data_IF_317565250982
#
_entry.id   IF_317565250982
#
_cell.length_a   1.000
_cell.length_b   1.000
_cell.length_c   1.000
_cell.angle_alpha   90.00
_cell.angle_beta   90.00
_cell.angle_gamma   90.00
#
_symmetry.space_group_name_H-M   'P 1'
#
loop_
_entity.id
_entity.type
_entity.pdbx_description
1 polymer ?
#
# COMPACT_ATOMS: atom_id res chain seq x y z
N UNK A 1 9.12 -22.76 4.26
CA UNK A 1 9.46 -21.44 4.26
C UNK A 1 8.78 -20.58 3.10
N UNK A 2 7.75 -20.05 3.30
CA UNK A 2 7.40 -18.87 1.62
C UNK A 2 8.35 -17.67 1.67
N UNK A 3 8.90 -17.33 0.94
CA UNK A 3 9.75 -16.17 0.04
C UNK A 3 8.88 -15.21 0.52
N UNK A 4 9.39 -14.36 1.58
CA UNK A 4 8.41 -13.01 1.76
C UNK A 4 9.06 -12.16 0.38
N UNK A 5 7.99 -12.22 -0.50
CA UNK A 5 8.23 -11.15 -1.70
C UNK A 5 8.33 -9.87 -1.21
N UNK A 6 9.29 -9.16 -1.36
CA UNK A 6 10.16 -7.97 -0.74
C UNK A 6 8.81 -6.36 -1.68
N UNK A 7 8.05 -6.77 -2.62
CA UNK A 7 7.15 -5.91 -3.10
C UNK A 7 5.87 -6.80 -3.96
N UNK A 8 5.45 -6.29 -3.35
CA UNK A 8 3.31 -7.02 -4.31
C UNK A 8 3.26 -6.40 -5.60
N UNK A 9 2.55 -6.83 -6.35
CA UNK A 9 1.44 -6.04 -6.80
C UNK A 9 0.12 -5.87 -6.32
N UNK A 10 -0.51 -4.79 -7.28
CA UNK A 10 -1.81 -4.27 -6.45
C UNK A 10 -2.37 -5.21 -6.14
N UNK A 11 -2.45 -6.33 -7.51
CA UNK A 11 -3.52 -8.05 -7.30
C UNK A 11 -2.80 -8.56 -6.06
N UNK A 12 -2.34 -8.64 -5.75
CA UNK A 12 -1.22 -9.46 -4.78
C UNK A 12 -1.59 -8.84 -3.73
N UNK A 13 -1.26 -7.53 -3.58
CA UNK A 13 -1.21 -6.62 -1.93
C UNK A 13 -2.88 -6.85 -1.76
N UNK A 14 -3.93 -6.59 -2.58
CA UNK A 14 -5.89 -7.30 -2.71
C UNK A 14 -5.48 -8.49 -2.16
N UNK A 15 -4.85 -9.32 -2.44
CA UNK A 15 -5.28 -10.80 -2.25
C UNK A 15 -4.04 -11.23 -0.86
N UNK A 16 -3.26 -10.26 -0.40
CA UNK A 16 -2.67 -10.31 0.84
C UNK A 16 -3.45 -9.63 1.95
N UNK A 17 -4.27 -8.70 1.56
CA UNK A 17 -4.99 -7.71 2.75
C UNK A 17 -6.25 -7.40 3.00
N UNK A 18 -7.04 -8.29 2.19
CA UNK A 18 -8.53 -8.13 1.83
C UNK A 18 -8.86 -6.86 1.06
N UNK A 19 -8.11 -5.78 1.07
CA UNK A 19 -8.75 -4.74 0.41
C UNK A 19 -9.00 -4.91 -1.35
N UNK A 20 -9.78 -4.50 -1.67
CA UNK A 20 -10.39 -4.18 -2.47
C UNK A 20 -9.72 -3.51 -3.98
N UNK A 21 -9.09 -4.10 -5.13
CA UNK A 21 -7.93 -3.65 -6.17
C UNK A 21 -8.05 -2.22 -6.33
N UNK A 22 -9.61 -1.63 -6.82
CA UNK A 22 -10.30 -0.58 -7.10
C UNK A 22 -9.47 0.83 -5.73
N UNK A 23 -9.48 0.50 -4.20
CA UNK A 23 -9.28 0.95 -3.10
C UNK A 23 -8.08 1.36 -2.90
N UNK A 24 -6.87 0.59 -3.54
CA UNK A 24 -5.82 -0.06 -3.50
C UNK A 24 -4.99 0.96 -4.38
N UNK A 25 -5.67 1.14 -5.65
CA UNK A 25 -5.35 2.36 -6.53
C UNK A 25 -5.71 3.72 -6.28
N UNK A 26 -6.94 3.99 -5.90
CA UNK A 26 -7.60 5.14 -5.02
C UNK A 26 -6.14 5.73 -3.76
N UNK A 27 -6.01 4.88 -3.28
CA UNK A 27 -4.75 4.76 -2.21
C UNK A 27 -3.52 5.44 -2.82
N UNK A 28 -2.89 4.61 -3.82
CA UNK A 28 -1.87 5.15 -4.69
C UNK A 28 -2.15 6.73 -5.38
N UNK A 29 -3.39 6.82 -6.20
CA UNK A 29 -3.62 8.26 -6.19
C UNK A 29 -3.61 8.98 -5.50
N UNK A 30 -3.78 9.29 -4.16
CA UNK A 30 -3.83 9.81 -3.15
C UNK A 30 -2.53 10.20 -2.12
N UNK A 31 -1.63 9.83 -2.82
CA UNK A 31 -0.34 9.78 -2.40
C UNK A 31 0.51 8.90 -0.97
N UNK A 32 -1.01 8.36 -0.41
CA UNK A 32 -1.21 7.75 0.46
C UNK A 32 -0.68 6.65 1.39
N UNK A 33 -0.22 5.73 -0.22
CA UNK A 33 0.69 4.23 0.02
C UNK A 33 1.62 4.62 -1.08
N UNK A 34 3.02 4.82 -0.48
CA UNK A 34 4.10 4.75 -0.96
C UNK A 34 4.33 3.32 -2.20
N UNK A 35 4.59 3.87 -3.27
CA UNK A 35 4.81 2.62 -4.32
C UNK A 35 5.76 2.32 -5.99
N UNK A 36 6.81 1.63 -6.34
CA UNK A 36 7.91 1.37 -6.87
C UNK A 36 6.63 1.40 -8.52
N UNK A 37 6.99 1.96 -9.83
CA UNK A 37 6.70 1.92 -10.84
C UNK A 37 7.91 1.19 -11.34
N UNK A 38 7.56 0.03 -11.74
CA UNK A 38 8.34 -0.98 -12.90
C UNK A 38 7.64 -1.31 -14.08
N UNK A 39 8.17 -0.11 -15.07
CA UNK A 39 7.52 -0.04 -16.47
C UNK A 39 5.93 0.34 -16.08
N UNK A 40 4.93 -0.70 -16.63
CA UNK A 40 3.68 -0.37 -16.60
C UNK A 40 3.36 -0.89 -15.23
N UNK A 41 4.18 -1.46 -14.86
CA UNK A 41 3.30 -2.21 -13.46
C UNK A 41 3.93 -1.28 -12.16
N UNK A 42 2.75 -1.15 -11.29
CA UNK A 42 3.25 -0.62 -9.59
C UNK A 42 3.37 -1.68 -8.71
N UNK A 43 4.21 -1.56 -8.11
CA UNK A 43 4.47 -2.27 -7.09
C UNK A 43 4.92 -1.65 -5.55
N UNK A 44 3.85 -2.39 -4.50
CA UNK A 44 4.13 -1.76 -3.29
C UNK A 44 4.91 -2.74 -2.08
N UNK A 45 5.66 -2.30 -1.53
CA UNK A 45 6.48 -3.01 -0.99
C UNK A 45 5.68 -2.97 0.38
N UNK A 46 6.08 -4.45 0.95
CA UNK A 46 5.38 -5.28 2.03
C UNK A 46 5.38 -4.68 3.14
N UNK A 47 6.64 -4.19 3.59
CA UNK A 47 6.91 -3.27 4.68
C UNK A 47 6.14 -2.73 4.69
N UNK A 48 5.98 -1.45 3.86
CA UNK A 48 4.88 -0.30 3.48
C UNK A 48 3.66 -0.41 3.30
N UNK A 49 3.50 -1.99 2.96
CA UNK A 49 1.81 -2.09 3.65
C UNK A 49 1.31 -2.51 4.72
N UNK A 50 2.52 -3.19 5.41
CA UNK A 50 2.25 -3.62 6.70
C UNK A 50 2.08 -2.70 7.70
N UNK A 51 3.37 -1.33 7.39
CA UNK A 51 3.28 -0.53 8.17
C UNK A 51 1.37 0.30 7.67
N UNK A 52 1.20 -0.30 6.58
CA UNK A 52 0.11 1.24 6.85
C UNK A 52 -1.04 0.81 6.83
N UNK A 53 -1.47 -0.92 7.24
CA UNK A 53 -2.66 -1.68 7.83
C UNK A 53 -2.34 -0.89 9.05
N UNK A 54 -1.20 -1.02 10.09
CA UNK A 54 -1.51 -0.49 10.93
C UNK A 54 -1.13 0.73 11.51
N UNK A 55 -1.14 1.47 10.65
CA UNK A 55 -1.34 3.06 11.26
C UNK A 55 -2.85 3.73 10.75
N UNK A 56 -3.75 2.70 9.88
CA UNK A 56 -4.88 2.78 9.63
C UNK A 56 -6.26 1.74 10.04
N UNK A 57 -5.42 0.98 11.05
CA UNK A 57 -6.35 0.28 11.37
C UNK A 57 -7.61 0.84 12.26
N UNK A 58 -8.80 0.47 12.08
CA UNK A 58 -10.10 1.11 11.91
C UNK A 58 -10.63 2.81 11.57
N UNK A 59 -10.13 3.15 10.76
CA UNK A 59 -10.30 3.90 9.81
C UNK A 59 -11.17 3.25 8.26
N UNK A 60 -11.90 4.31 8.14
CA UNK A 60 -12.43 4.02 6.59
C UNK A 60 -11.27 4.51 5.29
N UNK A 61 -10.86 3.34 4.80
CA UNK A 61 -9.70 3.42 3.62
C UNK A 61 -10.82 4.03 2.23
N UNK A 62 -11.48 4.34 2.14
CA UNK A 62 -12.40 4.82 1.25
C UNK A 62 -12.89 6.47 1.07
N UNK A 63 -12.34 6.81 2.44
CA UNK A 63 -12.23 8.33 2.43
C UNK A 63 -10.70 8.86 2.72
N UNK A 64 -10.14 9.75 1.66
CA UNK A 64 -9.68 10.27 1.59
C UNK A 64 -8.67 11.02 2.59
N UNK A 65 -9.38 11.80 3.76
CA UNK A 65 -9.51 12.70 4.67
C UNK A 65 -9.31 11.76 5.74
N UNK A 66 -9.55 10.80 5.70
CA UNK A 66 -9.84 9.37 7.41
C UNK A 66 -8.35 9.50 7.30
N UNK A 67 -7.79 8.84 5.50
CA UNK A 67 -6.37 7.85 5.79
C UNK A 67 -5.28 8.76 5.85
N UNK A 68 -4.53 8.09 6.58
CA UNK A 68 -3.21 8.46 6.99
C UNK A 68 -2.08 8.15 6.06
N UNK A 69 -1.44 8.75 5.76
CA UNK A 69 -0.53 8.60 4.49
C UNK A 69 0.87 8.21 5.31
N UNK A 70 1.31 6.74 4.68
CA UNK A 70 2.63 6.67 5.00
C UNK A 70 4.14 6.77 4.12
N UNK A 71 4.56 7.96 4.62
CA UNK A 71 6.15 8.47 3.58
C UNK A 71 7.34 7.58 4.33
N UNK A 72 8.12 7.34 3.51
CA UNK A 72 9.49 7.03 3.52
C UNK A 72 10.41 8.10 4.24
N UNK A 73 10.69 7.72 5.53
CA UNK A 73 11.67 8.67 6.05
C UNK A 73 12.90 8.55 4.91
N UNK A 74 13.31 9.41 4.28
CA UNK A 74 14.57 9.17 3.69
C UNK A 74 15.62 9.98 4.75
N UNK A 75 16.26 8.83 5.39
CA UNK A 75 17.18 9.11 6.33
C UNK A 75 18.31 9.92 5.34
N UNK A 76 18.74 10.81 4.85
CA UNK A 76 20.03 11.39 4.70
C UNK A 76 21.18 11.47 5.48
#
# INVERSE_FOLDING_TARGET
>A
MTERKIALSIEDAADYTGIGRNTLRKLVEWEKLPVLNVGRKVLIKTDMLEKFMEVNEGRDLRDKSSVKPVTRKVTT
#
